data_IF_125895460141
#
_entry.id   IF_125895460141
#
_cell.length_a   1.000
_cell.length_b   1.000
_cell.length_c   1.000
_cell.angle_alpha   90.00
_cell.angle_beta   90.00
_cell.angle_gamma   90.00
#
_symmetry.space_group_name_H-M   'P 1'
#
loop_
_entity.id
_entity.type
_entity.pdbx_description
1 polymer ?
#
# COMPACT_ATOMS: atom_id res chain seq x y z
N UNK A 1 -20.83 14.06 -0.45
CA UNK A 1 -20.84 12.23 -0.67
C UNK A 1 -22.19 11.45 0.21
N UNK A 2 -23.11 11.52 -0.51
CA UNK A 2 -24.16 10.69 -0.33
C UNK A 2 -23.84 9.35 0.15
N UNK A 3 -23.43 8.67 1.29
CA UNK A 3 -23.71 7.36 1.81
C UNK A 3 -25.48 6.92 2.04
N UNK A 4 -25.61 6.30 0.80
CA UNK A 4 -26.73 5.87 0.92
C UNK A 4 -27.74 5.45 2.49
N UNK A 5 -29.02 6.39 2.66
CA UNK A 5 -29.54 5.84 3.72
C UNK A 5 -30.21 4.07 3.66
N UNK A 6 -29.27 3.60 4.28
CA UNK A 6 -29.44 2.19 4.49
C UNK A 6 -29.89 2.28 5.73
N UNK A 7 -31.03 2.55 6.78
CA UNK A 7 -31.21 2.31 7.92
C UNK A 7 -30.44 1.56 8.90
N UNK A 8 -29.56 2.42 9.13
CA UNK A 8 -28.44 1.92 10.00
C UNK A 8 -28.70 1.81 11.63
N UNK A 9 -29.30 0.69 12.25
CA UNK A 9 -28.77 0.74 13.79
C UNK A 9 -27.93 1.45 13.81
N UNK A 10 -28.25 2.37 14.63
CA UNK A 10 -27.24 3.21 15.38
C UNK A 10 -25.82 2.16 16.40
N UNK A 11 -24.53 2.49 16.37
CA UNK A 11 -23.89 1.74 17.24
C UNK A 11 -23.80 1.26 18.99
N UNK A 12 -24.87 2.82 19.22
CA UNK A 12 -25.64 2.65 20.88
C UNK A 12 -26.64 1.44 20.59
N UNK A 13 -27.77 1.46 19.67
CA UNK A 13 -28.88 0.70 19.32
C UNK A 13 -28.33 -1.08 19.14
N UNK A 14 -27.01 -1.26 18.43
CA UNK A 14 -26.43 -2.96 18.47
C UNK A 14 -25.67 -2.82 19.34
N UNK A 15 -25.21 -2.13 20.07
CA UNK A 15 -23.98 -2.79 21.77
C UNK A 15 -25.41 -3.14 22.59
N UNK A 16 -27.09 -2.41 22.71
CA UNK A 16 -27.54 -2.84 23.39
C UNK A 16 -28.46 -4.15 23.24
N UNK A 17 -27.86 -4.49 22.19
CA UNK A 17 -28.83 -6.00 21.60
C UNK A 17 -27.56 -7.14 22.26
N UNK A 18 -26.28 -6.29 22.56
CA UNK A 18 -24.99 -7.45 22.75
C UNK A 18 -25.18 -7.36 23.96
N UNK A 19 -25.70 -6.19 25.22
CA UNK A 19 -25.72 -6.68 26.34
C UNK A 19 -26.34 -7.60 26.78
N UNK A 20 -28.01 -7.15 25.94
CA UNK A 20 -29.07 -8.12 26.34
C UNK A 20 -28.70 -9.60 26.35
N UNK A 21 -28.22 -10.40 24.88
CA UNK A 21 -27.66 -11.12 25.05
C UNK A 21 -26.51 -12.06 25.77
N UNK A 22 -25.39 -11.23 26.38
CA UNK A 22 -24.67 -11.42 27.13
C UNK A 22 -25.58 -11.65 28.61
N UNK A 23 -26.22 -10.59 28.91
CA UNK A 23 -27.42 -11.48 30.56
C UNK A 23 -27.75 -12.99 30.11
N UNK A 24 -28.11 -13.09 29.15
CA UNK A 24 -29.00 -14.34 28.65
C UNK A 24 -28.48 -15.44 28.10
N UNK A 25 -26.70 -15.46 28.17
CA UNK A 25 -26.35 -16.71 27.60
C UNK A 25 -27.06 -17.80 27.97
N UNK A 26 -27.32 -18.85 26.70
CA UNK A 26 -27.53 -19.94 27.18
C UNK A 26 -26.58 -21.02 27.80
N UNK A 27 -26.37 -21.78 28.51
CA UNK A 27 -25.59 -22.21 29.15
C UNK A 27 -25.34 -24.06 27.77
N UNK A 28 -24.89 -23.70 27.61
CA UNK A 28 -24.07 -25.27 26.65
C UNK A 28 -24.37 -26.57 27.48
N UNK A 29 -25.55 -27.45 27.09
CA UNK A 29 -25.36 -28.78 27.27
C UNK A 29 -24.25 -29.52 27.22
N UNK A 30 -24.35 -29.99 28.28
CA UNK A 30 -22.85 -31.06 29.23
C UNK A 30 -22.55 -31.83 27.82
N UNK A 31 -23.68 -32.49 26.96
CA UNK A 31 -23.20 -33.38 25.58
C UNK A 31 -22.45 -32.79 24.92
N UNK A 32 -22.88 -31.06 25.08
CA UNK A 32 -22.30 -30.56 23.84
C UNK A 32 -20.30 -30.18 24.31
N UNK A 33 -20.96 -29.94 25.69
CA UNK A 33 -19.26 -29.67 26.03
C UNK A 33 -18.18 -30.83 26.25
N UNK A 34 -18.98 -32.12 26.02
CA UNK A 34 -17.89 -33.31 26.17
C UNK A 34 -17.73 -33.53 24.77
N UNK A 35 -18.36 -33.27 23.71
CA UNK A 35 -18.08 -33.66 22.59
C UNK A 35 -16.63 -32.30 22.03
N UNK A 36 -17.14 -30.82 22.19
CA UNK A 36 -15.92 -30.12 22.66
C UNK A 36 -14.66 -30.49 22.62
N UNK A 37 -14.84 -31.09 24.01
CA UNK A 37 -13.60 -31.62 24.89
C UNK A 37 -12.95 -32.66 24.28
N UNK A 38 -13.87 -33.64 23.50
CA UNK A 38 -13.08 -35.00 22.86
C UNK A 38 -12.51 -34.19 21.81
N UNK A 39 -13.55 -33.10 20.67
CA UNK A 39 -12.20 -33.07 19.83
C UNK A 39 -11.01 -31.88 19.61
N UNK A 40 -11.26 -31.11 21.25
CA UNK A 40 -9.74 -30.52 20.92
C UNK A 40 -8.77 -31.46 21.79
N UNK A 41 -9.22 -32.36 22.32
CA UNK A 41 -8.15 -33.36 23.08
C UNK A 41 -7.66 -34.04 21.16
N UNK A 42 -8.32 -34.50 20.48
CA UNK A 42 -8.26 -34.90 19.36
C UNK A 42 -6.80 -34.13 18.57
N UNK A 43 -7.49 -32.90 18.58
CA UNK A 43 -6.56 -31.91 17.61
C UNK A 43 -5.34 -31.29 18.44
N UNK A 44 -5.21 -31.73 19.76
CA UNK A 44 -4.10 -31.73 20.78
C UNK A 44 -3.47 -32.61 20.60
N UNK A 45 -3.92 -34.00 20.22
CA UNK A 45 -2.73 -35.22 19.91
C UNK A 45 -2.67 -35.06 18.54
N UNK A 46 -3.42 -34.50 17.38
CA UNK A 46 -2.87 -34.48 16.17
C UNK A 46 -2.15 -33.38 16.19
N UNK A 47 -2.19 -32.53 16.33
CA UNK A 47 -0.51 -31.19 16.55
C UNK A 47 0.54 -32.01 17.43
N UNK A 48 1.02 -32.72 18.47
CA UNK A 48 1.60 -33.34 19.19
C UNK A 48 1.92 -34.76 18.49
N UNK A 49 1.12 -35.00 17.65
CA UNK A 49 1.93 -36.31 16.85
C UNK A 49 3.28 -35.60 15.72
N UNK A 50 4.31 -35.82 15.90
CA UNK A 50 5.10 -35.50 14.81
C UNK A 50 5.12 -35.77 13.27
N UNK A 51 4.47 -34.45 13.04
CA UNK A 51 4.07 -34.77 11.38
C UNK A 51 5.48 -35.30 10.50
N UNK A 52 5.23 -36.03 10.04
CA UNK A 52 5.97 -36.69 8.74
C UNK A 52 6.01 -35.74 7.63
N UNK A 53 6.83 -34.92 7.69
CA UNK A 53 6.75 -33.92 6.86
C UNK A 53 7.38 -34.39 5.47
N UNK A 54 6.44 -34.81 4.66
CA UNK A 54 7.60 -35.21 3.46
C UNK A 54 8.72 -34.22 3.23
N UNK A 55 9.71 -34.50 3.20
CA UNK A 55 11.47 -33.82 3.87
C UNK A 55 10.75 -32.59 2.48
N UNK A 56 11.13 -31.35 4.02
CA UNK A 56 10.89 -30.16 3.15
C UNK A 56 11.43 -29.59 2.08
N UNK A 57 11.69 -30.13 0.50
CA UNK A 57 12.67 -29.64 -0.31
C UNK A 57 13.13 -28.14 0.45
N UNK A 58 14.29 -27.91 0.31
CA UNK A 58 15.28 -26.92 1.02
C UNK A 58 14.58 -25.50 0.31
N UNK A 59 13.69 -24.66 1.01
CA UNK A 59 13.45 -23.74 0.37
C UNK A 59 14.34 -22.89 -0.57
N UNK A 60 14.30 -22.71 -1.82
CA UNK A 60 15.10 -22.02 -2.30
C UNK A 60 15.63 -20.87 -2.16
N UNK A 61 16.73 -20.21 -2.25
CA UNK A 61 16.93 -19.07 -1.82
C UNK A 61 15.93 -17.67 -1.50
N UNK A 62 15.55 -17.70 -2.57
CA UNK A 62 15.13 -16.79 -2.97
C UNK A 62 13.15 -16.82 -1.87
N UNK A 63 13.15 -18.31 -2.21
CA UNK A 63 11.75 -18.83 -0.82
C UNK A 63 11.99 -18.17 0.35
N UNK A 64 13.28 -18.08 1.28
CA UNK A 64 13.77 -18.28 2.22
C UNK A 64 13.54 -16.48 2.66
N UNK A 65 14.62 -15.68 1.54
CA UNK A 65 14.19 -13.95 1.67
C UNK A 65 13.07 -13.79 1.67
N UNK A 66 11.79 -14.32 0.67
CA UNK A 66 10.60 -14.29 0.46
C UNK A 66 9.86 -14.13 2.31
N UNK A 67 10.36 -15.87 2.87
CA UNK A 67 10.15 -15.71 4.02
C UNK A 67 10.50 -14.76 5.34
N UNK A 68 11.82 -13.91 5.28
CA UNK A 68 12.37 -13.44 6.02
C UNK A 68 11.80 -12.16 6.19
N UNK A 69 10.77 -11.79 5.31
CA UNK A 69 10.69 -10.40 4.79
C UNK A 69 9.11 -10.21 5.61
N UNK A 70 8.40 -11.76 5.33
CA UNK A 70 7.15 -11.70 6.09
C UNK A 70 6.35 -12.54 5.24
N UNK A 71 6.98 -13.23 3.85
CA UNK A 71 6.15 -14.16 3.32
C UNK A 71 5.25 -13.39 1.98
N UNK A 72 4.26 -14.54 1.39
CA UNK A 72 3.58 -14.15 0.50
C UNK A 72 3.19 -12.61 0.65
N UNK A 73 2.37 -12.40 1.79
CA UNK A 73 1.80 -10.89 2.04
C UNK A 73 2.77 -9.85 1.63
N UNK A 74 3.63 -9.73 2.17
CA UNK A 74 4.51 -9.09 1.71
C UNK A 74 4.99 -8.18 0.41
N UNK A 75 4.71 -9.71 -0.47
CA UNK A 75 5.11 -9.59 -1.94
C UNK A 75 4.23 -9.09 -2.55
N UNK A 76 2.66 -9.65 -1.98
CA UNK A 76 1.79 -9.08 -2.62
C UNK A 76 1.70 -7.44 -2.27
N UNK A 77 1.79 -6.96 -1.02
CA UNK A 77 1.62 -5.56 -1.00
C UNK A 77 3.00 -4.79 -1.63
N UNK A 78 4.26 -5.13 -2.07
CA UNK A 78 4.82 -4.56 -2.61
C UNK A 78 4.42 -4.63 -4.59
N UNK A 79 3.99 -5.96 -4.90
CA UNK A 79 3.35 -5.84 -5.80
C UNK A 79 2.18 -4.38 -6.17
N UNK A 80 1.23 -4.14 -5.09
CA UNK A 80 0.75 -2.87 -4.83
C UNK A 80 1.18 -2.12 -5.09
N UNK A 81 2.43 -2.15 -3.83
CA UNK A 81 2.69 -0.30 -3.89
C UNK A 81 3.89 0.26 -5.50
N UNK A 82 4.14 -1.37 -6.28
CA UNK A 82 4.61 -0.90 -7.64
C UNK A 82 3.54 -0.48 -8.32
N UNK A 83 2.49 -0.86 -8.78
CA UNK A 83 1.20 -0.37 -9.67
C UNK A 83 0.66 0.48 -8.73
N UNK A 84 0.70 0.91 -7.86
CA UNK A 84 0.39 2.62 -7.43
C UNK A 84 1.34 3.09 -7.41
N UNK A 85 2.76 3.13 -7.41
CA UNK A 85 3.79 3.94 -7.76
C UNK A 85 3.45 4.36 -9.46
N UNK A 86 3.65 3.27 -10.76
CA UNK A 86 2.69 3.25 -11.89
C UNK A 86 1.88 3.87 -12.05
N UNK A 87 0.59 3.78 -11.85
CA UNK A 87 -0.51 4.90 -11.50
C UNK A 87 -0.18 6.57 -11.01
N UNK A 88 0.17 6.48 -9.91
CA UNK A 88 0.37 8.15 -9.42
C UNK A 88 1.64 8.88 -10.61
N UNK A 89 2.40 7.83 -11.00
CA UNK A 89 3.35 8.57 -12.29
C UNK A 89 2.94 8.84 -13.46
N UNK A 90 1.83 8.37 -14.07
CA UNK A 90 1.15 8.18 -15.40
C UNK A 90 0.25 9.19 -15.34
N UNK A 91 -0.82 9.06 -14.35
CA UNK A 91 -2.01 9.83 -13.92
C UNK A 91 -2.36 10.97 -13.45
N UNK A 92 -1.36 11.86 -12.99
CA UNK A 92 -1.49 12.71 -12.04
C UNK A 92 -0.77 14.11 -12.01
N UNK A 93 0.19 14.58 -12.84
CA UNK A 93 1.16 15.82 -13.17
C UNK A 93 0.24 16.70 -11.94
N UNK A 94 -0.18 17.27 -12.33
CA UNK A 94 -1.28 18.66 -11.82
C UNK A 94 -1.92 18.18 -10.47
N UNK A 95 -2.06 17.27 -10.04
CA UNK A 95 -2.37 16.42 -8.39
C UNK A 95 -0.78 16.72 -7.45
N UNK A 96 0.08 16.49 -8.44
CA UNK A 96 1.04 16.18 -7.66
C UNK A 96 1.40 17.43 -7.55
N UNK A 97 1.78 18.16 -8.30
CA UNK A 97 2.03 19.81 -8.28
C UNK A 97 1.37 20.42 -7.12
N UNK A 98 0.16 20.50 -7.05
CA UNK A 98 -0.64 20.91 -6.21
C UNK A 98 0.01 20.42 -4.39
N UNK A 99 -0.03 19.25 -4.64
CA UNK A 99 0.38 18.87 -3.26
C UNK A 99 1.84 19.03 -2.74
N UNK A 100 2.62 19.47 -3.81
CA UNK A 100 4.08 19.94 -3.27
C UNK A 100 3.90 21.44 -3.17
N UNK A 101 2.88 21.95 -3.04
CA UNK A 101 2.52 23.64 -2.59
C UNK A 101 3.61 24.11 -3.79
N UNK A 102 3.44 23.43 -5.53
CA UNK A 102 3.57 24.30 -6.40
C UNK A 102 5.62 24.32 -6.43
N UNK A 103 5.83 23.21 -5.64
CA UNK A 103 7.58 23.45 -5.46
C UNK A 103 8.39 22.23 -6.77
N UNK A 104 7.13 21.49 -7.31
CA UNK A 104 7.98 20.40 -8.17
C UNK A 104 8.13 21.43 -9.64
N UNK A 105 9.19 20.92 -10.06
CA UNK A 105 9.53 21.51 -11.00
C UNK A 105 8.49 20.93 -12.25
N UNK A 106 7.39 21.69 -13.16
CA UNK A 106 6.90 20.74 -13.97
C UNK A 106 7.62 20.21 -15.21
N UNK A 107 7.69 18.87 -15.54
CA UNK A 107 8.73 18.38 -16.31
C UNK A 107 7.71 18.31 -17.68
N UNK A 108 6.79 19.35 -17.74
CA UNK A 108 5.96 19.41 -18.70
C UNK A 108 5.76 21.34 -18.92
N UNK A 109 7.09 21.87 -19.15
CA UNK A 109 7.69 23.05 -19.51
C UNK A 109 8.22 22.24 -20.57
N UNK A 110 6.84 22.67 -21.80
CA UNK A 110 6.81 22.49 -23.40
C UNK A 110 7.31 24.16 -23.22
N UNK A 111 8.95 23.70 -23.33
CA UNK A 111 9.65 24.32 -24.21
C UNK A 111 9.05 26.43 -24.40
N UNK A 112 8.56 26.77 -23.79
CA UNK A 112 8.12 28.28 -23.74
C UNK A 112 8.76 29.65 -22.22
N UNK A 113 9.37 28.76 -20.97
CA UNK A 113 10.15 29.30 -20.12
C UNK A 113 11.05 28.78 -19.33
N UNK A 114 11.86 27.97 -20.59
CA UNK A 114 12.98 27.82 -20.07
C UNK A 114 13.78 28.91 -20.17
N UNK A 115 14.53 29.77 -19.50
CA UNK A 115 15.29 30.39 -19.01
C UNK A 115 16.84 29.36 -19.91
N UNK A 116 16.93 29.65 -20.64
CA UNK A 116 17.86 28.58 -21.62
C UNK A 116 19.07 28.68 -21.19
N UNK A 117 20.20 27.98 -20.38
CA UNK A 117 21.43 28.22 -19.74
C UNK A 117 22.06 29.21 -20.43
N UNK A 118 22.05 29.26 -21.50
CA UNK A 118 22.31 29.79 -22.82
C UNK A 118 22.47 31.52 -22.62
N UNK A 119 21.77 32.07 -21.87
CA UNK A 119 21.19 33.35 -21.47
C UNK A 119 22.03 33.32 -19.93
N UNK A 120 22.69 32.97 -19.42
CA UNK A 120 23.16 32.72 -18.04
C UNK A 120 24.89 32.97 -17.97
N UNK A 121 25.13 32.49 -19.19
CA UNK A 121 26.67 32.84 -19.60
C UNK A 121 26.72 33.51 -20.83
N UNK A 122 27.64 34.77 -20.31
CA UNK A 122 27.77 35.55 -21.76
C UNK A 122 28.34 34.44 -22.95
N UNK A 123 27.67 33.86 -24.02
CA UNK A 123 27.54 33.23 -24.68
C UNK A 123 28.70 33.95 -25.87
N UNK A 124 29.55 33.34 -26.44
CA UNK A 124 30.49 33.66 -27.61
C UNK A 124 29.79 34.43 -28.90
N UNK A 125 28.35 34.46 -28.75
CA UNK A 125 27.60 35.23 -29.71
C UNK A 125 27.16 37.12 -29.41
N UNK A 126 28.13 37.36 -28.02
CA UNK A 126 28.55 38.76 -27.73
C UNK A 126 29.09 39.23 -28.42
N UNK A 127 30.63 38.50 -28.81
CA UNK A 127 31.83 38.91 -29.56
C UNK A 127 31.52 39.30 -30.91
N UNK A 128 30.66 37.81 -31.70
CA UNK A 128 29.72 38.75 -32.96
C UNK A 128 29.62 39.79 -33.27
N UNK A 129 28.55 40.28 -31.86
CA UNK A 129 27.63 41.50 -31.98
C UNK A 129 28.76 43.44 -32.29
N UNK A 130 29.66 42.73 -31.05
CA UNK A 130 30.83 44.09 -31.10
C UNK A 130 32.05 43.75 -32.00
N UNK A 131 32.36 42.78 -32.85
CA UNK A 131 32.94 42.48 -33.92
C UNK A 131 32.44 43.38 -34.81
N UNK A 132 30.63 43.35 -35.46
CA UNK A 132 29.83 44.10 -36.52
C UNK A 132 29.97 45.39 -36.16
N UNK A 133 30.37 46.06 -34.96
CA UNK A 133 30.36 47.72 -34.59
C UNK A 133 31.52 48.05 -35.06
N UNK A 134 32.68 47.35 -35.37
CA UNK A 134 34.01 48.55 -35.57
C UNK A 134 34.37 48.41 -36.86
N UNK A 135 33.20 47.90 -37.39
CA UNK A 135 33.06 48.17 -39.18
C UNK A 135 31.81 49.51 -39.78
N UNK A 136 31.72 50.23 -38.64
CA UNK A 136 30.62 51.55 -39.29
C UNK A 136 31.66 52.80 -38.79
#
# INVERSE_FOLDING_TARGET
MSKTDKTMLDDAALEAFFVAGRAHAPEPGTALMARIMADADAEIAARAAPKTRPGRARPGLWAAVVAAIGGWPAVASMATAAVTGVWLGFAAPEALNTFAGGLLPSTSTSSETAYELEDLLPGYNGFADLAGEVQG
#
